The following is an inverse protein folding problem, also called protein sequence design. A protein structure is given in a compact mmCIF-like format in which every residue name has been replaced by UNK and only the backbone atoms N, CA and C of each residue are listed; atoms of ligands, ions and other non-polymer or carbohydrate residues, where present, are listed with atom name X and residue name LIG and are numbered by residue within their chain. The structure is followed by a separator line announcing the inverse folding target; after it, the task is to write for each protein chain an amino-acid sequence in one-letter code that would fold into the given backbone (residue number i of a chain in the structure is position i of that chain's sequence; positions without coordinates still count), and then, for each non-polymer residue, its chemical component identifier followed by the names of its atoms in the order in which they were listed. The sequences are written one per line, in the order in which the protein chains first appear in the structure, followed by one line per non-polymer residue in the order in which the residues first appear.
data_IF_279919480254
#
_entry.id   IF_279919480254
#
_cell.length_a   1.000
_cell.length_b   1.000
_cell.length_c   1.000
_cell.angle_alpha   90.00
_cell.angle_beta   90.00
_cell.angle_gamma   90.00
#
_symmetry.space_group_name_H-M   'P 1'
#
loop_
_entity.id
_entity.type
_entity.pdbx_description
1 polymer ?
#
# COMPACT_ATOMS: atom_id res chain seq x y z
N UNK A 1 -51.47 29.13 -32.97
CA UNK A 1 -50.31 28.72 -33.74
C UNK A 1 -49.07 28.76 -33.35
N UNK A 2 -48.42 27.68 -32.68
CA UNK A 2 -48.47 26.00 -33.74
C UNK A 2 -48.03 25.32 -32.90
N UNK A 3 -48.23 24.45 -32.52
CA UNK A 3 -47.99 22.98 -32.19
C UNK A 3 -47.23 21.84 -33.54
N UNK A 4 -45.74 21.47 -33.18
CA UNK A 4 -45.37 20.27 -34.35
C UNK A 4 -43.95 19.87 -33.52
N UNK A 5 -43.71 18.95 -33.00
CA UNK A 5 -43.71 17.41 -33.36
C UNK A 5 -42.43 16.74 -33.64
N UNK A 6 -42.29 16.35 -32.80
CA UNK A 6 -40.98 15.42 -32.22
C UNK A 6 -40.84 14.19 -33.41
N UNK A 7 -40.16 13.99 -34.47
CA UNK A 7 -39.84 13.15 -34.75
C UNK A 7 -38.98 11.60 -34.59
N UNK A 8 -38.99 10.62 -34.75
CA UNK A 8 -37.74 9.61 -34.18
C UNK A 8 -37.18 9.36 -35.99
N UNK A 9 -35.67 9.64 -36.29
CA UNK A 9 -34.51 9.13 -36.87
C UNK A 9 -34.23 7.23 -36.46
N UNK A 10 -34.52 6.72 -37.59
CA UNK A 10 -34.10 5.47 -37.54
C UNK A 10 -32.88 4.86 -36.92
N UNK A 11 -32.44 3.95 -36.52
CA UNK A 11 -31.37 3.63 -35.86
C UNK A 11 -30.81 2.16 -37.00
N UNK A 12 -30.12 2.53 -38.51
CA UNK A 12 -29.54 1.81 -39.37
C UNK A 12 -28.43 1.01 -38.85
N UNK A 13 -28.01 0.23 -39.51
CA UNK A 13 -27.04 -0.90 -38.74
C UNK A 13 -26.02 -1.18 -38.54
N UNK A 14 -25.27 -0.90 -37.50
CA UNK A 14 -23.30 -1.28 -37.75
C UNK A 14 -23.08 -2.45 -37.99
N UNK A 15 -22.80 -2.80 -39.16
CA UNK A 15 -22.21 -4.06 -40.03
C UNK A 15 -20.43 -3.89 -39.44
N UNK A 16 -19.95 -4.39 -38.99
CA UNK A 16 -18.29 -4.14 -38.91
C UNK A 16 -17.37 -4.22 -39.94
N UNK A 17 -16.90 -3.58 -40.60
CA UNK A 17 -15.95 -3.50 -42.14
C UNK A 17 -14.63 -4.28 -41.50
N UNK A 18 -14.37 -5.85 -41.99
CA UNK A 18 -12.56 -6.24 -41.73
C UNK A 18 -12.20 -5.70 -43.06
N UNK A 19 -11.02 -4.74 -42.39
CA UNK A 19 -10.18 -4.47 -43.30
C UNK A 19 -8.80 -5.32 -44.14
N UNK A 20 -9.09 -5.91 -44.92
CA UNK A 20 -8.04 -6.66 -45.77
C UNK A 20 -7.29 -5.52 -46.29
N UNK A 21 -5.83 -5.37 -46.17
CA UNK A 21 -4.61 -4.51 -46.90
C UNK A 21 -4.17 -5.66 -47.52
N UNK A 22 -4.01 -5.32 -48.90
CA UNK A 22 -3.12 -6.23 -49.80
C UNK A 22 -1.72 -5.63 -49.80
N UNK A 23 -0.90 -6.00 -50.02
CA UNK A 23 0.86 -5.71 -50.25
C UNK A 23 0.67 -6.77 -51.60
N UNK A 24 1.12 -5.91 -52.82
CA UNK A 24 1.37 -6.46 -53.80
C UNK A 24 3.41 -6.10 -54.28
N UNK A 25 3.94 -7.14 -53.49
CA UNK A 25 5.42 -7.46 -54.38
C UNK A 25 5.85 -8.36 -55.01
N UNK A 26 6.13 -8.55 -56.59
CA UNK A 26 6.72 -9.28 -56.95
C UNK A 26 8.28 -9.82 -56.64
N UNK A 27 8.35 -11.29 -57.05
CA UNK A 27 10.06 -11.80 -56.95
C UNK A 27 10.31 -13.13 -55.85
N UNK A 28 10.27 -13.83 -56.86
CA UNK A 28 10.96 -15.39 -56.19
C UNK A 28 11.13 -16.36 -55.53
N UNK A 29 11.71 -17.85 -56.22
CA UNK A 29 11.14 -18.84 -55.96
C UNK A 29 11.95 -19.45 -54.88
N UNK A 30 10.81 -20.23 -53.94
CA UNK A 30 11.04 -21.22 -53.12
C UNK A 30 10.06 -21.58 -52.59
N UNK A 31 10.14 -23.32 -52.85
CA UNK A 31 8.88 -24.16 -51.98
C UNK A 31 8.72 -23.98 -50.35
N UNK A 32 7.69 -23.94 -50.33
CA UNK A 32 6.78 -24.04 -48.97
C UNK A 32 5.98 -24.97 -49.28
N UNK A 33 5.91 -26.03 -48.51
CA UNK A 33 5.01 -27.08 -48.28
C UNK A 33 3.48 -26.88 -47.91
N UNK A 34 2.30 -26.55 -48.69
CA UNK A 34 1.40 -26.08 -47.45
C UNK A 34 1.12 -27.70 -46.79
N UNK A 35 0.18 -27.66 -45.41
CA UNK A 35 0.07 -28.61 -45.05
C UNK A 35 -1.77 -28.39 -45.13
N UNK A 36 -2.17 -29.38 -46.24
CA UNK A 36 -4.09 -29.10 -46.42
C UNK A 36 -4.50 -30.39 -45.53
N UNK A 37 -5.18 -29.98 -44.21
CA UNK A 37 -6.06 -30.31 -43.51
C UNK A 37 -7.22 -30.90 -44.23
N UNK A 38 -7.59 -31.80 -44.64
CA UNK A 38 -8.91 -32.25 -45.74
C UNK A 38 -10.08 -32.97 -44.23
N UNK A 39 -11.03 -32.10 -44.07
CA UNK A 39 -12.34 -31.96 -43.12
C UNK A 39 -12.93 -33.44 -43.83
N UNK A 40 -13.30 -34.29 -43.36
CA UNK A 40 -13.87 -35.30 -44.38
C UNK A 40 -15.22 -35.13 -43.54
N UNK A 41 -16.77 -34.83 -44.12
CA UNK A 41 -17.58 -34.66 -43.78
C UNK A 41 -18.09 -36.46 -43.91
N UNK A 42 -18.21 -37.18 -42.76
CA UNK A 42 -19.61 -38.28 -42.70
C UNK A 42 -20.92 -38.16 -42.40
N UNK A 43 -21.51 -38.10 -43.57
CA UNK A 43 -23.26 -38.22 -43.01
C UNK A 43 -23.19 -39.79 -43.33
N UNK A 44 -23.96 -40.20 -41.96
CA UNK A 44 -25.59 -40.59 -42.30
C UNK A 44 -26.03 -41.38 -40.80
N UNK A 45 -26.76 -41.10 -40.07
CA UNK A 45 -27.78 -41.55 -38.96
C UNK A 45 -28.49 -40.50 -38.53
N UNK A 46 -29.65 -41.12 -39.09
CA UNK A 46 -31.24 -40.89 -38.38
C UNK A 46 -31.45 -39.88 -36.96
N UNK A 47 -32.73 -39.27 -37.00
CA UNK A 47 -32.91 -38.35 -36.07
C UNK A 47 -34.07 -38.65 -34.85
N UNK A 48 -32.63 -39.04 -33.76
CA UNK A 48 -33.19 -39.06 -32.54
C UNK A 48 -33.73 -37.96 -31.85
N UNK A 49 -34.71 -37.70 -31.59
CA UNK A 49 -35.56 -36.04 -30.95
C UNK A 49 -34.22 -36.28 -29.61
N UNK A 50 -33.61 -35.27 -30.06
CA UNK A 50 -32.52 -33.86 -28.80
C UNK A 50 -34.19 -33.30 -27.91
N UNK A 51 -34.64 -34.54 -26.85
CA UNK A 51 -35.21 -33.86 -25.87
C UNK A 51 -34.37 -32.79 -25.36
N UNK A 52 -34.66 -31.37 -25.32
CA UNK A 52 -33.94 -30.13 -24.80
C UNK A 52 -34.69 -30.47 -23.47
N UNK A 53 -33.67 -30.65 -22.31
CA UNK A 53 -33.61 -30.83 -21.07
C UNK A 53 -34.27 -29.09 -20.41
N UNK A 54 -35.54 -28.82 -20.36
CA UNK A 54 -35.90 -27.99 -20.14
C UNK A 54 -35.89 -27.61 -18.47
N UNK A 55 -34.61 -28.46 -17.67
CA UNK A 55 -34.61 -28.16 -16.76
C UNK A 55 -33.07 -27.72 -15.99
N UNK A 56 -32.02 -26.97 -16.86
CA UNK A 56 -30.93 -25.80 -16.45
C UNK A 56 -31.50 -24.29 -16.70
N UNK A 57 -32.38 -24.32 -15.35
CA UNK A 57 -32.52 -22.21 -15.12
C UNK A 57 -30.80 -22.07 -14.87
N UNK A 58 -30.23 -20.91 -16.11
CA UNK A 58 -29.27 -20.51 -15.75
C UNK A 58 -29.38 -19.78 -14.36
N UNK A 59 -28.29 -19.87 -13.88
CA UNK A 59 -28.55 -19.16 -12.20
C UNK A 59 -29.18 -17.71 -12.80
N UNK A 60 -30.15 -17.15 -12.01
CA UNK A 60 -30.49 -15.63 -12.43
C UNK A 60 -29.43 -15.00 -12.00
N UNK A 61 -29.27 -14.22 -13.17
CA UNK A 61 -28.33 -13.10 -13.16
C UNK A 61 -28.46 -12.17 -11.49
N UNK A 62 -27.39 -13.32 -10.51
CA UNK A 62 -27.23 -12.56 -9.43
C UNK A 62 -26.19 -11.65 -8.87
N UNK A 63 -26.70 -11.01 -7.91
CA UNK A 63 -25.95 -9.79 -7.72
C UNK A 63 -24.42 -9.56 -8.29
N UNK A 64 -23.69 -8.88 -8.85
CA UNK A 64 -22.41 -8.17 -9.08
C UNK A 64 -22.19 -8.38 -7.71
N UNK A 65 -20.90 -9.41 -7.50
CA UNK A 65 -20.85 -9.67 -5.80
C UNK A 65 -19.45 -8.18 -6.32
N UNK A 66 -20.21 -7.37 -5.42
CA UNK A 66 -19.02 -6.59 -5.20
C UNK A 66 -17.56 -6.56 -4.04
N UNK A 67 -16.36 -6.07 -4.75
CA UNK A 67 -15.35 -6.59 -3.95
C UNK A 67 -15.46 -6.89 -2.66
N UNK A 68 -15.02 -7.61 -1.56
CA UNK A 68 -14.74 -7.30 0.13
C UNK A 68 -13.08 -5.87 0.05
N UNK A 69 -13.77 -5.01 1.31
CA UNK A 69 -12.80 -4.65 1.49
C UNK A 69 -11.46 -5.61 2.23
N UNK A 70 -10.31 -4.86 1.55
CA UNK A 70 -8.89 -5.46 2.11
C UNK A 70 -8.73 -4.67 2.75
N UNK A 71 -8.94 -5.24 4.45
CA UNK A 71 -8.40 -5.02 6.10
C UNK A 71 -7.04 -4.96 6.26
N UNK A 72 -6.63 -3.27 6.78
CA UNK A 72 -5.39 -3.38 7.61
C UNK A 72 -4.72 -3.64 8.43
N UNK A 73 -4.48 -5.42 8.28
CA UNK A 73 -4.27 -6.12 9.66
C UNK A 73 -2.74 -6.02 10.25
N UNK A 74 -2.19 -4.80 10.09
CA UNK A 74 -1.03 -4.06 11.02
C UNK A 74 -1.98 -3.31 12.24
N UNK A 75 -2.93 -2.67 11.40
CA UNK A 75 -3.72 -1.56 12.40
C UNK A 75 -4.77 -2.48 13.07
N UNK A 76 -5.29 -3.47 12.68
CA UNK A 76 -6.21 -4.51 13.72
C UNK A 76 -5.45 -4.88 14.89
N UNK A 77 -3.78 -5.66 14.62
CA UNK A 77 -3.29 -6.33 15.21
C UNK A 77 -2.84 -4.75 16.32
N UNK A 78 -2.28 -3.93 16.12
CA UNK A 78 -2.32 -2.89 16.95
C UNK A 78 -3.24 -2.08 18.32
N UNK A 79 -4.88 -2.43 17.58
CA UNK A 79 -5.83 -2.11 18.12
C UNK A 79 -6.06 -3.00 19.20
N UNK A 80 -5.54 -4.61 18.79
CA UNK A 80 -5.85 -5.40 19.82
C UNK A 80 -4.59 -5.68 20.54
N UNK A 81 -3.84 -4.74 20.73
CA UNK A 81 -2.90 -4.43 22.01
C UNK A 81 -1.47 -5.36 21.07
N UNK A 82 -1.37 -5.76 19.83
CA UNK A 82 -0.27 -6.70 19.74
C UNK A 82 1.09 -5.77 19.33
N UNK A 83 1.77 -6.25 18.84
CA UNK A 83 3.60 -5.51 18.31
C UNK A 83 3.41 -5.80 16.83
N UNK A 84 3.46 -4.52 15.99
CA UNK A 84 3.80 -4.68 14.69
C UNK A 84 5.17 -4.13 14.12
N UNK A 85 5.68 -5.30 13.07
CA UNK A 85 6.92 -4.74 12.30
C UNK A 85 7.06 -3.72 10.98
N UNK A 86 7.39 -2.80 10.75
CA UNK A 86 7.49 -1.99 10.12
C UNK A 86 8.85 -1.98 9.23
N UNK A 87 9.16 -2.86 7.79
CA UNK A 87 10.47 -2.70 6.82
C UNK A 87 10.62 -1.36 6.40
N UNK A 88 11.89 -0.86 6.90
CA UNK A 88 12.45 0.32 6.31
C UNK A 88 13.38 0.06 5.46
N UNK A 89 13.41 1.00 4.45
CA UNK A 89 14.55 0.97 3.88
C UNK A 89 14.22 1.35 2.56
N UNK A 90 15.01 1.17 1.18
CA UNK A 90 14.48 1.17 -0.06
C UNK A 90 13.77 0.07 -0.49
N UNK A 91 12.60 -0.11 -0.25
CA UNK A 91 11.86 -1.24 -1.15
C UNK A 91 10.69 -0.60 -2.14
N UNK A 92 10.62 -2.07 -3.06
CA UNK A 92 9.86 -2.44 -4.27
C UNK A 92 8.43 -3.09 -3.74
N UNK A 93 8.27 -3.42 -5.21
CA UNK A 93 7.19 -4.78 -5.43
C UNK A 93 7.68 -6.03 -4.35
N UNK A 94 8.82 -6.16 -5.76
CA UNK A 94 9.71 -7.26 -4.89
C UNK A 94 9.75 -7.64 -3.70
N UNK A 95 10.55 -6.95 -2.97
CA UNK A 95 10.62 -6.96 -1.85
C UNK A 95 9.62 -7.17 -0.88
N UNK A 96 8.53 -6.42 -1.37
CA UNK A 96 6.99 -6.26 -0.46
C UNK A 96 6.34 -7.88 -0.60
N UNK A 97 6.86 -8.48 -1.62
CA UNK A 97 6.26 -9.71 -1.80
C UNK A 97 7.48 -10.74 -1.29
N UNK A 98 8.41 -10.49 -0.45
CA UNK A 98 9.59 -11.50 -0.08
C UNK A 98 9.60 -11.17 1.36
N UNK A 99 8.97 -10.34 1.91
CA UNK A 99 9.13 -9.95 3.34
C UNK A 99 7.15 -10.42 3.56
N UNK A 100 6.40 -9.85 3.10
CA UNK A 100 5.27 -10.86 2.84
C UNK A 100 4.97 -11.58 3.18
N UNK A 101 5.90 -12.64 1.95
CA UNK A 101 5.91 -13.93 2.21
C UNK A 101 6.59 -14.62 3.81
N UNK A 102 7.45 -13.73 4.58
CA UNK A 102 7.88 -14.05 5.62
C UNK A 102 7.03 -13.58 6.83
N UNK A 103 5.88 -12.81 6.69
CA UNK A 103 4.76 -12.37 7.50
C UNK A 103 5.20 -10.98 8.24
N UNK A 104 5.90 -10.58 7.50
CA UNK A 104 6.05 -8.94 8.16
C UNK A 104 4.42 -8.09 8.29
N UNK A 105 4.30 -7.50 8.91
CA UNK A 105 3.09 -6.67 9.56
C UNK A 105 3.06 -5.40 8.31
N UNK A 106 3.80 -4.86 8.13
CA UNK A 106 4.07 -3.83 7.00
C UNK A 106 5.53 -3.49 6.33
N UNK A 107 5.50 -3.15 5.44
CA UNK A 107 6.51 -2.53 4.81
C UNK A 107 6.31 -1.10 3.93
N UNK A 108 7.99 -0.30 4.28
CA UNK A 108 7.80 1.47 3.97
C UNK A 108 7.90 1.56 2.35
N UNK A 109 7.23 2.03 1.68
CA UNK A 109 7.30 2.91 0.34
C UNK A 109 7.89 4.01 0.96
N UNK A 110 9.37 4.48 0.81
CA UNK A 110 10.07 5.36 1.53
C UNK A 110 10.27 6.30 0.50
N UNK A 111 9.50 7.68 0.75
CA UNK A 111 8.88 9.00 -0.21
C UNK A 111 9.49 9.77 0.34
N UNK A 112 10.48 10.26 1.53
CA UNK A 112 11.12 11.58 1.65
C UNK A 112 12.71 11.40 1.87
N UNK A 113 13.28 10.08 2.00
CA UNK A 113 14.64 9.71 1.30
C UNK A 113 15.06 9.16 -0.13
N UNK A 114 14.34 7.98 0.04
CA UNK A 114 14.05 7.34 -1.00
C UNK A 114 13.96 7.57 -2.44
N UNK A 115 14.20 6.75 -4.10
CA UNK A 115 13.63 6.70 -4.53
C UNK A 115 12.41 6.70 -5.53
N UNK A 116 10.95 6.59 -4.48
CA UNK A 116 9.83 6.16 -4.35
C UNK A 116 9.26 6.91 -5.46
N UNK A 117 8.65 7.15 -6.68
CA UNK A 117 7.86 7.79 -7.56
C UNK A 117 6.71 7.50 -7.06
N UNK A 118 5.73 7.80 -7.71
CA UNK A 118 3.58 7.99 -7.59
C UNK A 118 3.63 6.22 -7.68
N UNK A 119 4.24 6.19 -9.23
CA UNK A 119 3.31 5.10 -9.74
C UNK A 119 3.95 4.00 -9.32
N UNK A 120 5.38 3.45 -8.45
CA UNK A 120 5.64 2.47 -7.54
C UNK A 120 5.17 2.52 -6.52
N UNK A 121 4.25 3.36 -5.82
CA UNK A 121 3.42 3.23 -4.69
C UNK A 121 2.24 1.84 -5.12
N UNK A 122 1.48 2.38 -6.44
CA UNK A 122 0.39 1.05 -6.86
C UNK A 122 1.14 -0.07 -7.00
N UNK A 123 2.45 -0.25 -7.05
CA UNK A 123 2.78 -1.59 -7.37
C UNK A 123 3.09 -2.00 -6.11
N UNK A 124 3.96 -1.46 -5.02
CA UNK A 124 3.95 -2.23 -4.04
C UNK A 124 2.67 -2.16 -3.05
N UNK A 125 1.19 -1.84 -3.41
CA UNK A 125 0.54 -1.89 -2.86
C UNK A 125 -0.41 -2.94 -3.20
N UNK A 126 -0.13 -3.24 -4.56
CA UNK A 126 -0.46 -4.66 -4.97
C UNK A 126 -0.08 -5.68 -4.39
N UNK A 127 1.60 -5.53 -4.42
CA UNK A 127 2.27 -6.81 -3.74
C UNK A 127 1.58 -6.93 -2.24
N UNK A 128 1.71 -6.01 -1.57
CA UNK A 128 1.03 -6.27 0.19
C UNK A 128 -0.19 -6.76 0.01
N UNK A 129 -0.93 -6.05 -0.92
CA UNK A 129 -2.41 -6.81 -0.92
C UNK A 129 -2.01 -8.44 -1.21
N UNK A 130 -1.57 -8.93 -1.64
CA UNK A 130 -1.55 -10.81 -1.75
C UNK A 130 -0.90 -11.45 -0.53
N UNK A 131 -0.40 -10.51 0.17
CA UNK A 131 0.28 -11.51 1.24
C UNK A 131 -0.41 -10.46 3.05
N UNK A 132 -1.73 -9.56 2.44
CA UNK A 132 -2.44 -9.05 3.87
C UNK A 132 -1.33 -8.43 4.58
N UNK A 133 -0.12 -7.97 4.30
CA UNK A 133 0.65 -6.94 4.15
C UNK A 133 0.44 -5.59 4.46
N UNK A 134 0.51 -4.47 5.21
CA UNK A 134 0.56 -3.08 5.15
C UNK A 134 1.03 -2.21 4.16
N UNK A 135 0.68 -1.44 3.44
CA UNK A 135 1.58 -0.51 2.51
C UNK A 135 1.71 0.60 3.07
N UNK A 136 2.85 0.94 3.82
CA UNK A 136 2.73 2.43 4.47
C UNK A 136 3.69 3.56 3.64
N UNK A 137 3.70 4.45 3.04
CA UNK A 137 4.14 5.38 2.62
C UNK A 137 4.70 6.45 3.41
N UNK A 138 5.88 6.97 4.01
CA UNK A 138 6.56 7.93 3.80
C UNK A 138 6.52 9.07 3.25
N UNK A 139 5.84 9.93 3.63
CA UNK A 139 5.24 11.44 2.59
C UNK A 139 6.63 12.09 2.68
N UNK A 140 7.37 12.92 1.76
CA UNK A 140 8.08 13.86 2.15
C UNK A 140 8.36 15.16 2.52
N UNK A 141 6.93 15.50 3.54
CA UNK A 141 6.42 16.29 4.45
C UNK A 141 5.38 16.22 4.55
N UNK A 142 4.71 17.06 5.70
CA UNK A 142 3.41 17.16 6.35
C UNK A 142 2.46 18.11 5.34
N UNK A 143 1.95 17.25 4.10
CA UNK A 143 1.36 18.36 3.31
C UNK A 143 -0.16 17.33 3.14
N UNK A 144 -1.24 17.51 3.07
CA UNK A 144 -2.85 16.88 2.65
C UNK A 144 -2.50 16.26 1.16
N UNK A 145 -2.16 17.39 0.48
CA UNK A 145 -1.83 16.46 -1.53
C UNK A 145 -1.09 15.60 -1.13
N UNK A 146 0.06 15.43 -0.11
CA UNK A 146 0.83 14.20 -0.61
C UNK A 146 -0.06 13.16 -0.06
N UNK A 147 -0.63 13.30 1.08
CA UNK A 147 -1.13 12.77 2.16
C UNK A 147 -2.54 11.89 1.43
N UNK A 148 -2.91 12.53 0.14
CA UNK A 148 -4.14 12.10 -0.25
C UNK A 148 -3.90 11.10 -1.34
N UNK A 149 -2.88 12.00 -2.26
CA UNK A 149 -2.60 11.17 -3.35
C UNK A 149 -1.57 9.69 -2.94
N UNK A 150 -0.99 9.48 -1.98
CA UNK A 150 -0.26 8.73 -1.57
C UNK A 150 -1.63 7.44 -1.67
N UNK A 151 -2.13 7.83 -0.48
CA UNK A 151 -3.44 7.04 -0.16
C UNK A 151 -4.62 6.74 -1.72
N UNK A 152 -4.59 7.41 -2.42
CA UNK A 152 -5.19 7.21 -3.55
C UNK A 152 -4.38 6.28 -4.52
N UNK A 153 -3.09 6.44 -4.27
CA UNK A 153 -2.38 5.60 -5.46
C UNK A 153 -2.63 3.67 -4.49
N UNK A 154 -2.98 3.80 -3.63
CA UNK A 154 -3.30 2.87 -3.02
C UNK A 154 -2.34 2.55 -1.42
N UNK A 155 -1.95 3.35 -0.90
CA UNK A 155 -1.52 2.71 0.28
C UNK A 155 -2.52 3.06 1.32
N UNK A 156 -2.29 1.43 2.36
CA UNK A 156 -3.22 2.00 3.20
C UNK A 156 -2.79 1.58 4.88
N UNK A 157 -1.27 2.59 5.03
CA UNK A 157 -0.76 3.73 6.01
C UNK A 157 -0.06 4.48 5.35
N UNK A 158 -0.02 5.55 5.97
CA UNK A 158 1.00 6.90 6.17
C UNK A 158 1.97 6.91 7.07
N UNK A 159 3.02 7.67 6.96
CA UNK A 159 3.87 7.98 7.87
C UNK A 159 4.53 9.25 7.55
N UNK A 160 4.63 10.15 8.31
CA UNK A 160 4.56 11.60 8.22
C UNK A 160 5.57 12.37 8.64
N UNK A 161 6.89 12.69 8.60
CA UNK A 161 8.02 13.08 9.17
C UNK A 161 7.32 14.57 9.52
N UNK A 162 8.64 15.05 10.41
CA UNK A 162 8.72 16.38 11.35
C UNK A 162 7.51 17.00 11.83
N UNK A 163 6.66 16.36 12.28
CA UNK A 163 5.62 16.58 13.08
C UNK A 163 6.20 16.84 14.72
N UNK A 164 6.21 18.40 14.66
CA UNK A 164 6.74 19.20 15.85
C UNK A 164 5.57 19.70 16.91
N UNK A 165 3.96 19.85 16.56
CA UNK A 165 3.00 20.55 17.00
C UNK A 165 2.01 19.54 17.12
N UNK A 166 0.97 19.68 18.11
CA UNK A 166 -0.21 19.14 18.05
C UNK A 166 -1.37 19.81 16.93
N UNK A 167 -1.17 20.59 16.36
CA UNK A 167 -1.95 21.16 15.57
C UNK A 167 -1.47 20.66 14.12
N UNK A 168 -0.16 20.55 13.90
CA UNK A 168 0.42 19.47 12.58
C UNK A 168 0.05 18.47 12.65
N UNK A 169 0.00 17.21 14.40
CA UNK A 169 -0.54 15.73 13.95
C UNK A 169 -1.98 16.00 13.96
N UNK A 170 -3.04 16.77 14.42
CA UNK A 170 -4.01 17.05 13.84
C UNK A 170 -4.22 17.40 12.82
N UNK A 171 -3.20 17.93 11.79
CA UNK A 171 -3.42 18.12 9.84
C UNK A 171 -3.37 16.74 9.04
N UNK A 172 -2.26 16.07 10.17
CA UNK A 172 -1.71 14.61 9.68
C UNK A 172 -3.12 14.14 9.40
N UNK A 173 -4.10 13.82 10.79
CA UNK A 173 -5.24 12.90 11.16
C UNK A 173 -6.39 13.60 10.27
N UNK A 174 -6.34 15.12 9.76
CA UNK A 174 -7.64 15.44 9.42
C UNK A 174 -7.40 14.99 7.47
N UNK A 175 -6.19 15.07 7.36
CA UNK A 175 -5.80 14.75 6.06
C UNK A 175 -5.52 13.87 5.26
N UNK A 176 -5.37 12.38 6.27
CA UNK A 176 -5.73 11.12 6.38
C UNK A 176 -6.99 10.79 6.30
N UNK A 177 -8.32 10.64 6.58
CA UNK A 177 -9.44 10.71 6.85
C UNK A 177 -10.57 11.56 5.87
N UNK A 178 -11.53 10.76 5.67
CA UNK A 178 -12.73 11.54 4.64
C UNK A 178 -13.34 12.15 5.73
N UNK A 179 -14.49 12.93 5.52
CA UNK A 179 -15.24 13.57 6.14
C UNK A 179 -16.47 12.46 6.86
N UNK A 180 -16.71 13.31 7.77
CA UNK A 180 -16.86 14.36 9.23
C UNK A 180 -15.26 14.39 9.92
N UNK A 181 -14.94 12.83 9.33
CA UNK A 181 -13.42 12.80 10.58
C UNK A 181 -12.31 14.02 10.12
N UNK A 182 -11.78 13.93 8.75
CA UNK A 182 -11.34 14.69 8.31
C UNK A 182 -11.77 15.14 7.21
N UNK A 183 -10.91 15.68 6.20
CA UNK A 183 -11.09 16.75 4.97
C UNK A 183 -10.45 15.54 3.64
N UNK A 184 -9.78 14.93 3.61
CA UNK A 184 -9.46 14.17 2.79
C UNK A 184 -10.65 14.01 1.82
N UNK A 185 -9.85 14.11 -0.12
CA UNK A 185 -10.25 14.03 -0.93
C UNK A 185 -11.38 12.90 -1.70
N UNK A 186 -12.39 13.18 -1.69
CA UNK A 186 -13.21 12.06 -2.02
C UNK A 186 -13.21 11.30 -3.36
N UNK A 187 -11.85 11.03 -4.05
CA UNK A 187 -11.86 10.48 -4.77
C UNK A 187 -11.82 8.27 -4.62
N UNK A 188 -10.82 8.44 -3.60
CA UNK A 188 -10.67 6.87 -3.22
C UNK A 188 -9.97 6.20 -3.32
N UNK A 189 -9.28 6.57 -5.17
CA UNK A 189 -8.21 5.71 -5.62
C UNK A 189 -8.21 4.19 -5.52
N UNK A 190 -7.12 3.34 -5.98
CA UNK A 190 -6.90 2.25 -6.54
C UNK A 190 -7.70 1.07 -5.07
N UNK A 191 -7.66 1.28 -3.97
CA UNK A 191 -8.51 0.38 -3.18
C UNK A 191 -9.76 0.55 -3.06
N UNK A 192 -10.76 1.57 -3.61
CA UNK A 192 -12.19 1.89 -3.68
C UNK A 192 -12.45 1.29 -4.69
N UNK A 193 -12.13 0.87 -6.07
CA UNK A 193 -12.37 -0.10 -7.25
C UNK A 193 -13.41 -1.10 -6.43
N UNK A 194 -14.76 -1.38 -6.94
CA UNK A 194 -15.47 -2.54 -6.69
C UNK A 194 -15.87 -2.39 -5.79
N UNK A 195 -15.92 -1.47 -4.44
CA UNK A 195 -15.98 -1.66 -2.69
C UNK A 195 -16.78 -0.24 -2.50
N UNK A 196 -18.19 -1.52 -1.96
CA UNK A 196 -19.01 -0.44 -1.23
C UNK A 196 -18.61 -0.14 0.24
N UNK A 197 -19.46 1.45 -0.01
CA UNK A 197 -19.45 2.13 1.55
C UNK A 197 -17.77 2.35 2.09
N UNK A 198 -16.43 2.51 0.63
CA UNK A 198 -15.57 2.91 0.69
C UNK A 198 -14.93 3.66 2.07
N UNK A 199 -15.62 4.88 1.69
CA UNK A 199 -15.13 6.14 2.57
C UNK A 199 -14.92 5.72 4.00
N UNK A 200 -16.07 5.19 4.70
CA UNK A 200 -16.02 4.74 6.27
C UNK A 200 -15.29 4.03 6.48
N UNK A 201 -15.02 2.69 5.80
CA UNK A 201 -14.03 1.51 5.98
C UNK A 201 -12.55 2.04 5.62
N UNK A 202 -12.51 2.89 4.51
CA UNK A 202 -10.93 3.36 4.80
C UNK A 202 -10.80 4.54 6.19
N UNK A 203 -11.56 5.26 6.66
CA UNK A 203 -11.60 5.73 7.47
C UNK A 203 -11.30 4.88 8.89
N UNK A 204 -11.87 3.58 8.75
CA UNK A 204 -11.61 2.60 10.10
C UNK A 204 -10.46 1.81 9.96
N UNK A 205 -10.02 2.11 8.80
CA UNK A 205 -8.64 1.01 8.14
C UNK A 205 -7.22 1.28 8.22
N UNK A 206 -7.12 3.28 7.74
CA UNK A 206 -6.07 3.47 7.43
C UNK A 206 -5.13 3.58 8.74
N UNK A 207 -3.83 3.35 8.77
CA UNK A 207 -2.92 3.30 9.30
C UNK A 207 -2.43 4.68 9.68
N UNK A 208 -2.06 5.76 10.48
CA UNK A 208 -1.73 6.85 10.19
C UNK A 208 -0.64 6.88 11.63
N UNK A 209 0.45 6.88 11.02
CA UNK A 209 1.81 7.14 11.91
C UNK A 209 2.34 8.33 11.91
N UNK A 210 2.80 9.37 12.81
CA UNK A 210 3.89 10.74 12.65
C UNK A 210 4.91 10.33 13.09
N UNK A 211 5.96 11.02 12.68
CA UNK A 211 7.56 10.72 13.05
C UNK A 211 7.79 11.86 13.92
N UNK A 212 8.29 12.02 15.54
CA UNK A 212 8.83 12.62 16.24
C UNK A 212 10.21 12.70 16.11
N UNK A 213 10.86 13.48 15.36
CA UNK A 213 12.49 13.41 14.91
C UNK A 213 12.80 14.57 15.35
N UNK A 214 12.44 15.60 15.70
CA UNK A 214 12.95 16.76 16.10
C UNK A 214 13.26 17.21 17.43
N UNK A 215 14.22 18.14 18.26
CA UNK A 215 14.19 18.58 19.50
C UNK A 215 12.81 19.03 20.01
N UNK A 216 12.35 19.94 19.25
CA UNK A 216 11.06 20.85 19.26
C UNK A 216 9.60 19.71 19.58
N UNK A 217 9.80 18.59 18.77
CA UNK A 217 8.50 17.48 19.01
C UNK A 217 8.70 17.06 20.75
N UNK A 218 9.99 16.51 20.90
CA UNK A 218 10.06 15.83 22.07
C UNK A 218 10.02 16.84 23.58
N UNK A 219 10.31 18.49 22.88
CA UNK A 219 9.80 19.28 24.07
C UNK A 219 8.24 19.22 23.99
N UNK A 220 7.48 19.10 22.75
CA UNK A 220 6.32 19.55 22.90
C UNK A 220 5.27 18.32 22.94
N UNK A 221 5.83 17.12 23.30
CA UNK A 221 5.43 15.85 23.60
C UNK A 221 4.26 15.34 23.73
N UNK A 222 4.21 16.13 25.14
CA UNK A 222 2.99 16.21 25.59
C UNK A 222 1.13 16.45 25.53
N UNK A 223 1.40 17.66 24.85
CA UNK A 223 0.14 18.33 23.94
C UNK A 223 0.21 17.60 22.93
N UNK A 224 1.05 17.14 21.73
CA UNK A 224 1.33 16.36 20.55
C UNK A 224 0.52 14.91 21.10
N UNK A 225 0.61 14.30 21.65
CA UNK A 225 0.26 12.69 22.46
C UNK A 225 -1.56 13.26 22.66
N UNK A 226 -2.00 14.17 22.60
CA UNK A 226 -3.52 14.13 22.93
C UNK A 226 -4.38 14.73 21.32
N UNK A 227 -3.50 14.86 20.32
CA UNK A 227 -3.97 14.25 19.12
C UNK A 227 -4.95 13.28 18.79
N UNK A 228 -6.25 13.69 18.06
CA UNK A 228 -6.83 12.66 17.93
C UNK A 228 -6.75 11.79 16.21
N UNK A 229 -6.84 10.84 16.07
CA UNK A 229 -6.91 9.77 14.36
C UNK A 229 -5.64 9.91 14.35
N UNK A 230 -4.24 9.90 15.17
CA UNK A 230 -3.21 9.57 15.37
C UNK A 230 -3.23 8.10 15.77
N UNK A 231 -2.29 6.69 14.81
CA UNK A 231 -2.50 5.36 15.50
C UNK A 231 -1.30 4.94 15.74
N UNK A 232 -0.06 6.00 15.62
CA UNK A 232 1.50 5.37 16.00
C UNK A 232 2.04 6.47 16.65
N UNK A 233 2.39 7.12 17.56
CA UNK A 233 3.30 8.14 17.94
C UNK A 233 4.69 7.61 17.88
N UNK A 234 5.86 7.94 16.70
CA UNK A 234 7.01 7.34 15.94
C UNK A 234 8.25 8.37 16.75
N UNK A 235 9.30 7.95 17.53
CA UNK A 235 9.99 8.47 18.16
C UNK A 235 11.56 8.27 17.03
N UNK A 236 11.86 8.61 16.20
CA UNK A 236 12.85 8.66 14.97
C UNK A 236 14.11 9.15 15.81
N UNK A 237 15.27 8.38 16.30
CA UNK A 237 16.51 8.56 16.09
C UNK A 237 17.66 9.07 15.73
N UNK A 238 17.32 8.85 14.35
CA UNK A 238 18.17 9.78 13.23
C UNK A 238 18.56 11.12 13.02
N UNK A 239 17.12 11.65 12.82
CA UNK A 239 16.98 12.82 12.37
C UNK A 239 16.94 13.77 14.18
N UNK A 240 16.41 13.14 14.94
CA UNK A 240 16.46 14.04 16.25
C UNK A 240 17.85 14.09 16.97
N UNK A 241 18.83 13.61 16.67
CA UNK A 241 19.86 13.49 17.06
C UNK A 241 20.68 14.37 15.98
N UNK A 242 20.35 14.76 14.63
CA UNK A 242 20.55 15.53 14.36
C UNK A 242 20.20 17.24 14.90
N UNK A 243 18.53 17.37 14.63
CA UNK A 243 18.41 18.44 15.65
C UNK A 243 18.43 19.02 16.60
N UNK A 244 19.02 17.91 17.29
CA UNK A 244 20.03 18.07 18.99
C UNK A 244 21.56 18.13 18.85
N UNK A 245 22.02 18.53 17.30
CA UNK A 245 23.43 19.13 17.37
C UNK A 245 24.54 17.67 17.05
N UNK A 246 23.94 16.28 17.07
CA UNK A 246 24.68 15.19 17.28
C UNK A 246 24.65 14.35 16.26
N UNK A 247 25.02 15.12 14.75
CA UNK A 247 24.18 14.36 13.53
C UNK A 247 24.74 13.31 13.48
N UNK A 248 24.41 11.89 13.09
CA UNK A 248 25.30 10.79 12.44
C UNK A 248 25.46 10.07 13.80
N UNK A 249 25.27 10.32 15.36
CA UNK A 249 25.59 9.96 16.01
C UNK A 249 24.35 9.66 17.58
N UNK A 250 23.75 8.64 17.21
CA UNK A 250 22.12 8.21 17.79
C UNK A 250 22.54 7.38 18.86
N UNK A 251 24.02 7.00 19.19
CA UNK A 251 24.48 6.69 20.34
C UNK A 251 24.76 7.53 21.42
N UNK A 252 24.60 8.83 21.40
CA UNK A 252 25.10 9.79 21.79
C UNK A 252 24.33 9.88 22.94
N UNK A 253 24.58 10.05 24.44
CA UNK A 253 23.63 9.71 25.85
C UNK A 253 22.46 10.84 25.74
N UNK A 254 22.73 12.23 25.34
CA UNK A 254 21.24 12.58 25.36
C UNK A 254 20.18 12.27 24.23
N UNK A 255 21.05 12.02 23.56
CA UNK A 255 20.07 11.41 22.16
C UNK A 255 19.22 10.14 22.86
N UNK A 256 20.01 9.34 22.71
CA UNK A 256 19.69 8.10 23.93
C UNK A 256 18.58 8.34 24.79
N UNK A 257 18.59 9.46 26.07
CA UNK A 257 17.62 9.88 27.01
C UNK A 257 16.95 10.92 26.27
N UNK A 258 16.43 11.34 25.11
CA UNK A 258 15.72 12.31 24.35
C UNK A 258 14.67 11.12 23.68
N UNK A 259 14.96 10.17 23.33
CA UNK A 259 14.28 9.11 23.09
C UNK A 259 13.75 8.14 23.73
N UNK A 260 13.91 7.89 24.96
CA UNK A 260 13.78 7.31 26.02
C UNK A 260 12.82 7.68 27.12
N UNK A 261 12.76 9.27 26.79
CA UNK A 261 12.04 10.08 27.56
C UNK A 261 10.37 10.41 26.71
N UNK A 262 10.92 10.55 25.51
CA UNK A 262 9.78 10.43 24.12
C UNK A 262 8.79 9.43 24.15
N UNK A 263 9.26 7.78 24.40
CA UNK A 263 9.07 6.74 24.32
C UNK A 263 8.45 7.06 25.35
N UNK A 264 8.63 7.02 26.95
CA UNK A 264 7.96 6.87 28.31
C UNK A 264 7.16 7.65 28.25
N UNK A 265 7.04 9.04 27.32
CA UNK A 265 5.90 10.35 27.97
C UNK A 265 4.47 9.64 26.81
N UNK A 266 4.50 8.81 25.24
CA UNK A 266 3.94 8.40 24.47
C UNK A 266 3.13 6.97 25.39
N UNK A 267 3.93 6.19 25.76
CA UNK A 267 3.39 4.78 26.58
C UNK A 267 2.96 5.39 27.94
N UNK A 268 3.32 6.52 28.73
CA UNK A 268 2.37 6.43 30.17
C UNK A 268 0.97 7.69 29.84
N UNK A 269 1.04 8.36 28.32
CA UNK A 269 -0.58 8.55 28.05
C UNK A 269 -1.18 7.73 27.22
N UNK A 270 -1.12 6.30 27.94
CA UNK A 270 -1.80 5.34 27.05
C UNK A 270 -2.09 4.87 25.09
N UNK A 271 -0.88 5.84 24.63
CA UNK A 271 -0.90 6.25 23.27
C UNK A 271 0.25 5.36 22.24
N UNK A 272 -0.24 4.56 21.04
CA UNK A 272 1.37 3.27 20.67
C UNK A 272 2.45 4.39 19.81
N UNK A 273 3.40 4.17 21.06
CA UNK A 273 4.99 4.17 20.35
C UNK A 273 5.32 3.25 19.82
N UNK A 274 6.03 4.22 18.85
CA UNK A 274 7.09 3.32 17.71
C UNK A 274 8.28 3.40 17.94
N UNK A 275 9.24 2.98 17.17
CA UNK A 275 10.75 3.65 17.09
C UNK A 275 11.51 2.74 15.77
N UNK A 276 12.92 2.92 16.05
CA UNK A 276 13.48 2.08 15.02
C UNK A 276 14.59 0.78 15.90
N UNK A 277 14.32 0.04 15.37
CA UNK A 277 15.09 -1.43 16.53
C UNK A 277 16.12 -1.98 15.20
N UNK A 278 16.45 -3.04 16.00
CA UNK A 278 17.47 -3.90 15.46
C UNK A 278 17.41 -5.25 16.70
N UNK A 279 18.06 -6.16 15.92
CA UNK A 279 18.22 -7.59 16.32
C UNK A 279 18.42 -7.36 17.89
N UNK A 280 19.53 -6.76 18.09
CA UNK A 280 19.93 -6.24 19.68
C UNK A 280 18.82 -5.74 20.54
N UNK A 281 18.12 -4.94 20.25
CA UNK A 281 17.26 -3.65 20.88
C UNK A 281 15.74 -4.41 20.78
N UNK A 282 14.94 -4.79 19.60
CA UNK A 282 14.01 -4.93 19.53
C UNK A 282 13.24 -5.54 21.04
N UNK A 283 13.60 -7.05 21.66
CA UNK A 283 12.64 -7.20 22.94
C UNK A 283 12.60 -6.45 24.11
N UNK A 284 13.62 -5.25 24.26
CA UNK A 284 13.88 -4.61 25.14
C UNK A 284 12.86 -3.56 24.94
N UNK A 285 12.88 -2.67 23.81
CA UNK A 285 11.65 -2.14 23.46
C UNK A 285 10.56 -2.64 23.59
N UNK A 286 10.06 -3.65 23.33
CA UNK A 286 8.39 -4.70 23.19
C UNK A 286 8.32 -4.83 24.55
N UNK A 287 9.51 -4.72 25.47
CA UNK A 287 9.07 -5.22 27.34
C UNK A 287 8.90 -3.71 27.65
N UNK A 288 9.48 -2.99 27.26
CA UNK A 288 8.63 -1.14 27.73
C UNK A 288 7.85 -0.49 27.17
N UNK A 289 6.88 -1.33 26.31
CA UNK A 289 5.19 -1.02 25.72
C UNK A 289 5.56 -0.57 24.21
N UNK A 290 6.69 -0.64 23.41
CA UNK A 290 6.82 -0.31 22.25
C UNK A 290 5.70 -1.36 21.55
N UNK A 291 5.05 -0.78 20.29
CA UNK A 291 4.67 -1.36 19.78
C UNK A 291 4.21 -1.08 18.25
N UNK A 292 5.14 -0.31 18.12
CA UNK A 292 5.19 -0.37 16.42
C UNK A 292 7.14 -0.12 15.80
N UNK A 293 7.36 -1.49 16.10
CA UNK A 293 9.18 -1.01 15.78
C UNK A 293 9.64 -1.35 13.99
N UNK A 294 9.90 -0.48 14.06
CA UNK A 294 10.82 0.02 12.35
C UNK A 294 11.97 -1.06 12.51
N UNK A 295 12.38 -1.63 11.36
CA UNK A 295 13.56 -2.27 10.65
C UNK A 295 14.48 -1.78 9.72
N UNK A 296 15.93 -1.79 9.50
CA UNK A 296 16.23 -1.67 8.44
C UNK A 296 16.45 -2.87 7.80
N UNK A 297 16.37 -3.21 6.68
CA UNK A 297 16.60 -5.05 6.65
C UNK A 297 18.17 -5.06 6.01
N UNK A 298 18.40 -4.24 5.49
CA UNK A 298 19.75 -4.36 4.88
C UNK A 298 21.68 -4.74 5.25
N UNK A 299 21.28 -4.62 7.04
CA UNK A 299 22.07 -5.39 7.85
C UNK A 299 21.99 -6.66 7.59
N UNK A 300 20.35 -7.25 7.49
CA UNK A 300 20.70 -8.75 7.35
C UNK A 300 21.72 -9.40 6.52
N UNK A 301 20.81 -8.62 4.87
CA UNK A 301 21.36 -8.63 3.92
C UNK A 301 23.28 -8.62 3.86
N UNK A 302 23.87 -8.04 4.39
CA UNK A 302 25.13 -7.27 4.34
C UNK A 302 25.87 -8.67 5.10
N UNK A 303 25.27 -9.25 6.53
CA UNK A 303 25.68 -10.07 7.54
C UNK A 303 26.11 -11.31 6.87
N UNK A 304 24.68 -11.75 5.47
CA UNK A 304 24.80 -13.03 4.83
C UNK A 304 25.42 -13.04 4.28
N UNK A 305 25.48 -11.59 3.04
CA UNK A 305 26.31 -11.82 2.15
C UNK A 305 28.12 -12.02 2.54
N UNK A 306 28.45 -11.31 3.42
CA UNK A 306 29.76 -11.17 4.18
C UNK A 306 30.03 -12.69 4.41
N UNK A 307 29.32 -12.84 5.27
CA UNK A 307 29.60 -14.43 5.25
C UNK A 307 29.32 -15.44 4.23
N UNK A 308 28.71 -15.13 3.18
CA UNK A 308 28.73 -16.02 1.75
C UNK A 308 30.43 -15.70 1.14
N UNK A 309 30.58 -14.65 0.99
CA UNK A 309 31.72 -14.25 0.40
C UNK A 309 33.10 -14.56 1.22
N UNK A 310 33.31 -14.66 2.50
CA UNK A 310 33.98 -14.91 3.04
C UNK A 310 34.87 -16.44 2.66
N UNK A 311 33.77 -17.26 3.01
CA UNK A 311 33.52 -18.77 2.38
C UNK A 311 34.66 -18.92 1.06
N UNK A 312 33.93 -18.46 0.03
CA UNK A 312 34.32 -18.63 -1.21
C UNK A 312 36.01 -17.79 -1.09
N UNK A 313 36.29 -16.62 -0.45
CA UNK A 313 37.82 -16.21 0.00
C UNK A 313 39.03 -17.29 0.69
N UNK A 314 38.21 -18.10 0.99
CA UNK A 314 38.67 -19.21 1.87
C UNK A 314 39.42 -20.48 1.15
N UNK A 315 38.99 -20.27 -0.10
CA UNK A 315 38.74 -21.74 -1.17
C UNK A 315 39.77 -21.49 -2.02
#
# INVERSE_FOLDING_TARGET
MSQRSCSPASVSGCRPQTSTRRRSTTGDSGSAKSIRVKWRWVNNRSPSRIQIDQGHTCPSTGASSLAEYRINKAKQKLQAGGVISIVNGVNDGDTAEIFGNLGFDSILAEGEHGPISWDVIGDISRACDLWDMASVVRVHRNDPALITRALDRGANGIMVPHVNTREEAESVARSSHYGPLGNRGAFGGRRALGISDYHRKANENTLVTILLEDIIAIRNMKEIVKADGIDVFYVAPGDLAQSMGHTGDISHPEVLQAVEDGLGTIIDSGRTAGTLVNDDTVESYIARGVKCVGLAWQPWLAAGATAFLGKMSGS
#
